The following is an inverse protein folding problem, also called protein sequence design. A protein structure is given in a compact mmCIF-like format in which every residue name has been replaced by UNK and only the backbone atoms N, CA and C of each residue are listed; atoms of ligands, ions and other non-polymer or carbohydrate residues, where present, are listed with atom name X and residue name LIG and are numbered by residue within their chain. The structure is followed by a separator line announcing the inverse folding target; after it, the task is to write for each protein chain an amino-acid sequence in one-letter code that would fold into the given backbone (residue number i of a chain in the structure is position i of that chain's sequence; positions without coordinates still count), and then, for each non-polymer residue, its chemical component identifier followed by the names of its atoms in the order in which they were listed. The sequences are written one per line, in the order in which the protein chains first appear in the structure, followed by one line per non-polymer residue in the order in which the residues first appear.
data_IF_873123611025
#
_entry.id   IF_873123611025
#
_cell.length_a   1.000
_cell.length_b   1.000
_cell.length_c   1.000
_cell.angle_alpha   90.00
_cell.angle_beta   90.00
_cell.angle_gamma   90.00
#
_symmetry.space_group_name_H-M   'P 1'
#
loop_
_entity.id
_entity.type
_entity.pdbx_description
1 polymer ?
#
# COMPACT_ATOMS: atom_id res chain seq x y z
N UNK A 1 1.96 -16.50 -10.86
CA UNK A 1 3.02 -15.24 -10.97
C UNK A 1 2.46 -13.76 -10.37
N UNK A 2 3.00 -12.99 -9.82
CA UNK A 2 2.61 -12.05 -9.64
C UNK A 2 2.51 -10.52 -10.48
N UNK A 3 1.45 -9.94 -10.89
CA UNK A 3 1.66 -9.19 -11.76
C UNK A 3 2.93 -8.12 -11.21
N UNK A 4 3.12 -7.33 -11.96
CA UNK A 4 4.02 -5.73 -11.76
C UNK A 4 2.98 -5.03 -10.79
N UNK A 5 4.02 -4.37 -9.80
CA UNK A 5 3.22 -3.58 -9.23
C UNK A 5 2.99 -2.33 -9.38
N UNK A 6 2.32 -1.56 -8.95
CA UNK A 6 1.41 0.00 -9.61
C UNK A 6 1.89 1.33 -9.24
N UNK A 7 2.71 0.92 -7.87
CA UNK A 7 3.23 1.96 -7.21
C UNK A 7 4.18 1.43 -5.63
N UNK A 8 5.35 2.37 -5.66
CA UNK A 8 5.74 2.46 -4.65
C UNK A 8 5.57 3.68 -3.60
N UNK A 9 5.61 3.15 -2.47
CA UNK A 9 4.99 4.24 -1.13
C UNK A 9 5.85 4.13 -0.11
N UNK A 10 6.24 5.21 0.67
CA UNK A 10 6.74 5.03 1.94
C UNK A 10 5.70 4.74 3.09
N UNK A 11 5.46 4.05 4.10
CA UNK A 11 4.58 3.70 4.65
C UNK A 11 5.28 3.58 6.59
N UNK A 12 4.52 4.34 7.52
CA UNK A 12 4.85 4.23 8.60
C UNK A 12 3.36 3.52 9.41
N UNK A 13 3.30 2.84 10.03
CA UNK A 13 2.85 1.85 11.07
C UNK A 13 2.31 3.04 12.00
N UNK A 14 1.28 2.62 12.58
CA UNK A 14 0.68 3.77 13.84
C UNK A 14 1.00 2.65 15.08
N UNK A 15 1.12 3.19 16.03
CA UNK A 15 2.06 2.78 17.22
C UNK A 15 0.64 2.23 17.79
N UNK A 16 0.64 1.37 18.99
CA UNK A 16 -0.67 1.18 19.81
C UNK A 16 -1.46 2.17 20.19
N UNK A 17 -0.65 3.58 21.11
CA UNK A 17 -0.76 4.59 21.62
C UNK A 17 -1.99 5.45 20.40
N UNK A 18 -1.24 5.21 19.89
CA UNK A 18 -2.14 6.10 18.26
C UNK A 18 -3.27 5.28 17.09
N UNK A 19 -3.73 3.96 18.44
CA UNK A 19 -4.58 3.47 17.50
C UNK A 19 -4.38 2.41 16.55
N UNK A 20 -3.36 1.64 16.09
CA UNK A 20 -2.56 0.76 15.65
C UNK A 20 -3.38 -0.42 16.05
N UNK A 21 -2.33 -1.73 15.50
CA UNK A 21 -2.14 -2.82 15.69
C UNK A 21 -1.81 -3.20 17.08
N UNK A 22 -2.07 -4.31 17.96
CA UNK A 22 -1.45 -4.55 18.95
C UNK A 22 -0.21 -5.25 18.82
N UNK A 23 -0.41 -5.99 17.70
CA UNK A 23 0.91 -7.06 17.49
C UNK A 23 1.67 -6.21 15.99
N UNK A 24 3.11 -6.87 15.85
CA UNK A 24 3.51 -5.86 14.07
C UNK A 24 2.83 -6.74 13.27
N UNK A 25 2.88 -5.79 12.32
CA UNK A 25 2.37 -7.05 11.11
C UNK A 25 3.42 -7.24 10.60
N UNK A 26 3.35 -8.40 9.55
CA UNK A 26 4.28 -9.46 9.12
C UNK A 26 4.14 -9.06 7.51
N UNK A 27 5.35 -9.51 6.77
CA UNK A 27 5.74 -9.72 5.79
C UNK A 27 4.20 -10.88 4.99
N UNK A 28 3.35 -10.32 3.79
CA UNK A 28 2.11 -11.11 3.02
C UNK A 28 0.85 -10.78 3.74
N UNK A 29 0.84 -10.01 4.85
CA UNK A 29 -0.52 -9.55 5.18
C UNK A 29 -1.38 -9.00 4.05
N UNK A 30 -2.60 -8.43 3.56
CA UNK A 30 -3.32 -8.33 2.86
C UNK A 30 -4.48 -7.76 3.42
N UNK A 31 -3.61 -6.20 3.57
CA UNK A 31 -4.80 -5.13 4.40
C UNK A 31 -5.60 -4.14 2.73
N UNK A 32 -6.17 -3.82 3.08
CA UNK A 32 -7.15 -3.11 2.20
C UNK A 32 -5.93 -1.33 2.32
N UNK A 33 -6.30 -0.49 1.58
CA UNK A 33 -5.70 0.63 1.38
C UNK A 33 -6.92 1.51 1.00
N UNK A 34 -6.99 3.21 1.86
CA UNK A 34 -8.24 3.90 1.55
C UNK A 34 -7.53 5.10 1.34
N UNK A 35 -7.62 5.29 0.30
CA UNK A 35 -7.01 7.06 -0.27
C UNK A 35 -7.79 8.30 0.44
N UNK A 36 -6.69 9.02 1.32
CA UNK A 36 -7.30 9.98 2.08
C UNK A 36 -8.13 11.16 1.28
N UNK A 37 -7.91 11.11 0.33
CA UNK A 37 -8.99 12.38 -0.57
C UNK A 37 -10.17 12.16 -0.83
N UNK A 38 -10.26 10.58 -0.76
CA UNK A 38 -11.83 9.62 -0.97
C UNK A 38 -12.65 10.08 0.09
N UNK A 39 -13.53 10.61 -0.43
CA UNK A 39 -15.04 11.01 0.36
C UNK A 39 -15.63 9.91 0.59
N UNK A 40 -15.73 8.94 0.06
CA UNK A 40 -16.75 7.97 -0.03
C UNK A 40 -15.98 6.54 0.97
N UNK A 41 -14.77 6.70 1.43
CA UNK A 41 -14.15 5.55 2.08
C UNK A 41 -13.71 4.46 1.61
N UNK A 42 -13.80 4.29 0.32
CA UNK A 42 -13.88 2.76 -0.11
C UNK A 42 -12.28 2.06 0.16
N UNK A 43 -12.78 1.06 0.13
CA UNK A 43 -11.19 -0.44 0.80
C UNK A 43 -10.94 -0.70 -0.53
N UNK A 44 -9.55 0.07 -0.90
CA UNK A 44 -9.17 -0.70 -1.96
C UNK A 44 -8.39 -2.02 -1.90
N UNK A 45 -8.76 -2.97 -2.42
CA UNK A 45 -7.73 -4.39 -2.56
C UNK A 45 -6.55 -3.98 -3.34
N UNK A 46 -5.73 -3.68 -3.01
CA UNK A 46 -3.93 -3.55 -3.07
C UNK A 46 -3.35 -4.15 -2.35
N UNK A 47 -2.81 -4.76 -2.27
CA UNK A 47 -1.60 -5.46 -1.43
C UNK A 47 -0.06 -4.78 -1.46
N UNK A 48 0.55 -4.38 -0.20
CA UNK A 48 1.73 -4.38 -0.17
C UNK A 48 3.00 -5.84 -0.07
N UNK A 49 3.87 -5.28 -0.63
CA UNK A 49 4.77 -5.92 -0.30
C UNK A 49 5.90 -5.18 0.04
N UNK A 50 6.28 -5.45 1.43
CA UNK A 50 7.26 -4.29 2.27
C UNK A 50 8.71 -4.79 1.69
N UNK A 51 9.64 -3.59 1.64
CA UNK A 51 10.97 -3.61 1.60
C UNK A 51 11.96 -3.37 2.45
N UNK A 52 13.05 -3.97 2.03
CA UNK A 52 14.27 -3.76 2.77
C UNK A 52 14.62 -2.65 2.35
N UNK A 53 16.13 -1.87 3.27
CA UNK A 53 16.77 -1.20 3.05
C UNK A 53 17.42 -0.68 1.77
N UNK A 54 18.01 -2.12 1.24
CA UNK A 54 18.32 -2.30 -0.44
C UNK A 54 17.15 -2.17 -0.93
N UNK A 55 16.23 -2.14 -0.82
CA UNK A 55 15.03 -2.25 -1.96
C UNK A 55 14.53 -3.56 -1.75
N UNK A 56 14.97 -4.85 -1.54
CA UNK A 56 14.59 -6.49 -1.93
C UNK A 56 13.15 -6.49 -0.74
N UNK A 57 12.68 -7.44 -1.59
CA UNK A 57 10.96 -7.72 -0.49
C UNK A 57 11.62 -8.70 1.04
N UNK A 58 11.34 -8.08 1.95
CA UNK A 58 11.40 -8.43 3.24
C UNK A 58 11.01 -10.25 3.10
N UNK A 59 11.86 -11.28 3.79
CA UNK A 59 11.43 -12.70 3.57
C UNK A 59 9.67 -12.81 4.33
N UNK A 60 9.00 -13.84 3.51
CA UNK A 60 7.49 -13.91 4.06
C UNK A 60 7.61 -14.38 5.78
N UNK A 61 6.44 -14.18 6.38
CA UNK A 61 6.41 -13.72 7.94
C UNK A 61 7.17 -13.12 8.49
N UNK A 62 8.29 -12.29 8.23
CA UNK A 62 8.87 -11.47 8.97
C UNK A 62 8.25 -10.40 9.52
N UNK A 63 8.21 -10.03 10.62
CA UNK A 63 7.95 -8.79 10.95
C UNK A 63 9.04 -7.45 10.29
N UNK A 64 7.37 -6.27 10.13
CA UNK A 64 8.03 -5.25 9.25
C UNK A 64 8.19 -4.26 10.55
N UNK A 65 9.15 -3.32 9.64
CA UNK A 65 9.91 -2.23 10.74
C UNK A 65 8.71 -1.16 10.77
N UNK A 66 8.42 -0.48 11.65
CA UNK A 66 7.89 0.96 11.80
C UNK A 66 7.42 1.69 10.64
N UNK A 67 8.53 2.31 10.27
CA UNK A 67 8.45 2.46 9.23
C UNK A 67 9.30 1.69 8.00
N UNK A 68 8.88 1.93 7.09
CA UNK A 68 9.23 1.07 5.62
C UNK A 68 8.89 1.31 4.43
N UNK A 69 9.66 1.18 3.14
CA UNK A 69 9.46 1.00 1.89
C UNK A 69 8.26 0.09 1.57
N UNK A 70 7.21 -0.01 0.43
CA UNK A 70 6.75 -1.22 0.02
C UNK A 70 6.27 -0.70 -1.60
N UNK A 71 5.90 -1.92 -2.11
CA UNK A 71 5.47 -2.08 -3.64
C UNK A 71 4.06 -2.30 -3.34
N UNK A 72 3.42 -1.91 -4.01
CA UNK A 72 1.78 -2.19 -4.26
C UNK A 72 1.33 -3.02 -5.09
N UNK A 73 0.48 -3.90 -5.15
CA UNK A 73 -0.10 -4.59 -6.15
C UNK A 73 -1.78 -4.80 -5.99
N UNK A 74 -2.05 -4.16 -7.24
CA UNK A 74 -3.29 -4.98 -7.69
C UNK A 74 -3.94 -5.79 -7.42
N UNK A 75 -5.14 -6.53 -7.15
CA UNK A 75 -5.75 -8.02 -6.80
C UNK A 75 -6.02 -8.14 -8.43
N UNK A 76 -7.21 -6.84 -8.90
CA UNK A 76 -7.77 -7.13 -9.79
C UNK A 76 -7.31 -6.43 -10.85
N UNK A 77 -7.00 -6.39 -12.01
CA UNK A 77 -6.84 -5.61 -13.34
C UNK A 77 -8.06 -5.03 -13.73
N UNK A 78 -9.07 -5.01 -13.30
CA UNK A 78 -10.07 -4.41 -13.57
C UNK A 78 -10.41 -3.09 -13.92
N UNK A 79 -9.47 -3.05 -11.86
CA UNK A 79 -10.11 -0.94 -11.67
C UNK A 79 -8.76 -0.24 -12.00
N UNK A 80 -7.93 -0.75 -12.86
CA UNK A 80 -6.37 -0.04 -13.04
C UNK A 80 -6.61 1.24 -13.31
N UNK A 81 -7.42 1.37 -14.54
CA UNK A 81 -7.74 2.37 -14.87
C UNK A 81 -8.55 4.01 -14.31
N UNK A 82 -9.22 2.92 -13.49
CA UNK A 82 -9.93 4.33 -12.35
C UNK A 82 -8.86 4.45 -11.12
N UNK A 83 -7.86 3.51 -10.55
CA UNK A 83 -6.99 3.90 -9.68
C UNK A 83 -5.82 4.53 -10.39
N UNK A 84 -5.47 4.92 -11.68
CA UNK A 84 -4.21 5.74 -12.01
C UNK A 84 -4.76 7.04 -12.87
N UNK A 85 -6.24 7.24 -13.18
CA UNK A 85 -6.94 8.31 -13.41
C UNK A 85 -7.02 9.05 -11.95
N UNK A 86 -7.89 8.79 -11.06
CA UNK A 86 -8.70 9.30 -9.67
C UNK A 86 -7.78 9.34 -8.71
N UNK A 87 -6.52 8.49 -8.38
CA UNK A 87 -5.82 8.25 -7.00
C UNK A 87 -4.57 8.52 -7.05
N UNK A 88 -4.06 7.97 -8.14
CA UNK A 88 -2.42 7.48 -8.20
C UNK A 88 -1.90 8.74 -8.46
N UNK A 89 -0.85 9.17 -7.95
CA UNK A 89 0.24 10.30 -8.05
C UNK A 89 1.11 10.69 -6.98
N UNK A 90 2.41 10.76 -7.09
CA UNK A 90 3.63 11.19 -6.78
C UNK A 90 2.90 12.09 -5.03
N UNK A 91 3.17 11.74 -4.39
CA UNK A 91 2.37 12.51 -2.68
C UNK A 91 1.22 12.03 -2.53
N UNK A 92 0.41 11.13 -3.10
CA UNK A 92 -0.95 10.92 -2.32
C UNK A 92 -0.33 10.12 -2.15
N UNK A 93 -1.88 10.45 -0.39
CA UNK A 93 -1.48 9.95 0.75
C UNK A 93 -2.68 9.27 0.58
N UNK A 94 -2.38 8.20 1.57
CA UNK A 94 -3.21 7.14 2.15
C UNK A 94 -3.16 6.80 2.79
N UNK A 95 -4.10 5.61 3.88
CA UNK A 95 -4.11 4.94 4.84
C UNK A 95 -4.19 3.52 4.39
N UNK A 96 -3.72 2.30 5.19
CA UNK A 96 -4.14 0.96 5.16
C UNK A 96 -4.76 0.79 6.48
N UNK A 97 -5.55 0.00 6.21
CA UNK A 97 -6.44 -0.54 7.19
C UNK A 97 -6.75 -2.35 7.30
N UNK A 98 -6.40 -2.83 8.41
CA UNK A 98 -7.54 -4.14 8.44
C UNK A 98 -8.83 -3.90 8.62
N UNK A 99 -9.49 -4.58 7.71
CA UNK A 99 -10.64 -4.35 7.84
C UNK A 99 -10.96 -2.52 7.71
N UNK A 100 -11.50 -1.92 8.92
CA UNK A 100 -12.26 -0.72 9.12
C UNK A 100 -11.21 -0.32 9.82
N UNK A 101 -9.99 -1.18 10.78
CA UNK A 101 -9.24 -0.36 11.22
C UNK A 101 -8.17 0.37 10.77
N UNK A 102 -7.61 1.36 11.10
CA UNK A 102 -6.70 2.12 10.28
C UNK A 102 -5.31 1.35 11.04
N UNK A 103 -4.52 0.90 10.39
CA UNK A 103 -2.96 0.45 10.83
C UNK A 103 -1.97 0.56 10.43
N UNK A 104 -1.80 1.98 9.51
CA UNK A 104 -0.69 2.56 9.08
C UNK A 104 -0.86 3.39 8.33
N UNK A 105 -0.13 5.06 7.60
CA UNK A 105 -0.29 5.90 6.90
C UNK A 105 0.86 5.37 5.56
N UNK A 106 0.22 6.10 4.83
CA UNK A 106 1.38 5.90 3.40
C UNK A 106 1.30 7.38 2.22
N UNK A 107 2.37 6.92 2.02
CA UNK A 107 2.53 8.42 0.67
C UNK A 107 3.60 7.86 -0.34
N UNK A 108 2.64 7.65 -1.58
CA UNK A 108 3.11 7.42 -3.33
C UNK A 108 4.51 8.32 -3.40
N UNK A 109 5.47 7.51 -3.47
CA UNK A 109 6.50 7.96 -3.75
C UNK A 109 6.90 8.03 -5.38
N UNK A 110 6.50 6.76 -6.00
CA UNK A 110 6.37 6.44 -7.60
C UNK A 110 5.55 5.39 -7.85
N UNK A 111 5.10 6.03 -8.63
CA UNK A 111 3.86 5.45 -9.80
C UNK A 111 5.21 4.58 -10.82
N UNK A 112 4.54 3.66 -10.48
CA UNK A 112 5.86 2.65 -11.44
C UNK A 112 4.73 1.62 -12.67
N UNK A 113 3.64 2.01 -12.96
CA UNK A 113 2.86 1.86 -13.93
C UNK A 113 1.46 2.98 -13.99
N UNK A 114 1.50 3.17 -15.44
CA UNK A 114 0.68 4.29 -16.02
C UNK A 114 -0.46 3.38 -17.31
N UNK A 115 -1.80 4.01 -17.02
CA UNK A 115 -2.31 3.20 -18.34
C UNK A 115 -2.28 3.60 -19.57
N UNK A 116 -1.06 4.58 -19.79
CA UNK A 116 -0.57 5.15 -21.25
C UNK A 116 0.50 3.92 -21.41
N UNK A 117 1.60 3.80 -20.54
CA UNK A 117 2.19 2.68 -20.68
C UNK A 117 2.14 1.90 -21.36
N UNK A 118 0.91 0.93 -21.27
CA UNK A 118 0.68 0.04 -22.22
C UNK A 118 0.26 -0.13 -23.43
N UNK A 119 1.29 0.16 -24.67
CA UNK A 119 0.56 0.00 -25.64
C UNK A 119 1.37 -1.70 -26.44
#
# INVERSE_FOLDING_TARGET
MRSSPEFEADVRFLSRDEGGRQHPAIQGCRPDVHWDDDPSETLWMIHPRFLDPTGEELPEGTEIPHVCKARFYLVSADVRDQLHHQWLHEGARFHISDGRHRVAAGVVTKVLRSVDSEV
#
